data_IF_120504233718
#
_entry.id   IF_120504233718
#
_cell.length_a   1.000
_cell.length_b   1.000
_cell.length_c   1.000
_cell.angle_alpha   90.00
_cell.angle_beta   90.00
_cell.angle_gamma   90.00
#
_symmetry.space_group_name_H-M   'P 1'
#
loop_
_entity.id
_entity.type
_entity.pdbx_description
1 polymer ?
#
# COMPACT_ATOMS: atom_id res chain seq x y z
N UNK A 1 -8.74 10.88 15.11
CA UNK A 1 -9.58 9.99 14.47
C UNK A 1 -9.67 9.33 12.79
N UNK A 2 -8.23 9.91 12.26
CA UNK A 2 -7.88 9.55 10.94
C UNK A 2 -6.90 8.50 10.85
N UNK A 3 -6.36 7.73 11.58
CA UNK A 3 -5.52 6.60 12.04
C UNK A 3 -6.66 5.34 11.48
N UNK A 4 -7.73 5.34 12.87
CA UNK A 4 -8.34 4.55 12.47
C UNK A 4 -9.22 3.92 10.97
N UNK A 5 -9.75 5.26 10.53
CA UNK A 5 -10.50 5.15 9.25
C UNK A 5 -9.33 4.36 7.88
N UNK A 6 -8.05 4.66 7.88
CA UNK A 6 -6.83 4.51 7.25
C UNK A 6 -6.58 2.63 7.47
N UNK A 7 -6.45 2.22 9.49
CA UNK A 7 -6.85 0.87 9.36
C UNK A 7 -7.57 0.06 8.64
N UNK A 8 -8.84 0.40 9.30
CA UNK A 8 -9.83 -0.12 8.45
C UNK A 8 -10.07 -0.15 6.72
N UNK A 9 -9.76 0.91 5.81
CA UNK A 9 -9.10 0.88 4.32
C UNK A 9 -8.33 -0.14 4.29
N UNK A 10 -7.02 -0.51 5.02
CA UNK A 10 -6.24 -1.50 4.76
C UNK A 10 -6.63 -2.93 5.24
N UNK A 11 -7.16 -3.30 6.15
CA UNK A 11 -7.90 -4.06 6.21
C UNK A 11 -8.79 -4.73 5.05
N UNK A 12 -9.29 -3.78 4.65
CA UNK A 12 -10.33 -4.19 3.32
C UNK A 12 -9.83 -4.22 2.02
N UNK A 13 -8.32 -3.83 1.69
CA UNK A 13 -8.16 -4.00 0.85
C UNK A 13 -7.15 -5.23 0.96
N UNK A 14 -6.65 -6.12 1.74
CA UNK A 14 -5.94 -7.15 2.10
C UNK A 14 -6.44 -8.07 1.98
N UNK A 15 -7.75 -8.06 2.28
CA UNK A 15 -8.69 -9.14 1.86
C UNK A 15 -8.59 -10.07 0.92
N UNK A 16 -8.53 -11.27 0.91
CA UNK A 16 -8.64 -12.64 0.32
C UNK A 16 -8.60 -12.41 -1.15
N UNK A 17 -9.10 -11.38 -1.67
CA UNK A 17 -9.28 -11.00 -3.27
C UNK A 17 -8.44 -10.49 -4.00
N UNK A 18 -7.57 -9.68 -3.34
CA UNK A 18 -6.33 -9.34 -4.38
C UNK A 18 -4.88 -10.03 -4.16
N UNK A 19 -3.90 -10.04 -4.80
CA UNK A 19 -2.89 -10.04 -4.63
C UNK A 19 -2.20 -9.75 -3.85
N UNK A 20 -1.67 -9.72 -2.52
CA UNK A 20 -0.94 -9.09 -2.26
C UNK A 20 0.47 -8.50 -2.22
N UNK A 21 0.64 -7.42 -1.51
CA UNK A 21 1.78 -6.17 -1.61
C UNK A 21 2.46 -5.72 -0.65
N UNK A 22 3.59 -4.88 -1.02
CA UNK A 22 3.90 -3.98 -0.10
C UNK A 22 3.04 -2.71 -0.33
N UNK A 23 2.53 -2.70 1.29
CA UNK A 23 1.17 -1.36 1.15
C UNK A 23 1.85 -0.06 2.11
N UNK A 24 2.88 0.54 1.62
CA UNK A 24 3.95 1.21 2.59
C UNK A 24 2.39 2.78 3.11
N UNK A 25 2.75 2.79 4.06
CA UNK A 25 1.86 4.07 4.80
C UNK A 25 2.66 5.43 4.65
N UNK A 26 1.70 6.15 3.84
CA UNK A 26 1.85 7.41 3.67
C UNK A 26 1.92 8.76 5.01
N UNK A 27 3.29 8.98 4.89
CA UNK A 27 3.45 9.97 5.87
C UNK A 27 1.76 11.03 6.02
N UNK A 28 0.92 11.23 5.16
CA UNK A 28 0.27 12.14 4.94
C UNK A 28 -1.33 11.31 5.04
N UNK A 29 -2.47 11.52 5.43
CA UNK A 29 -3.59 10.54 5.28
C UNK A 29 -4.24 10.75 3.86
N UNK A 30 -4.08 9.75 3.32
CA UNK A 30 -5.02 9.24 2.38
C UNK A 30 -5.19 8.40 2.30
N UNK A 31 -6.46 7.65 1.67
CA UNK A 31 -7.16 6.64 1.70
C UNK A 31 -6.38 5.34 0.24
N UNK A 32 -6.38 6.41 -0.67
CA UNK A 32 -5.38 5.70 -2.13
C UNK A 32 -4.02 4.95 -1.66
N UNK A 33 -3.57 4.06 -2.39
CA UNK A 33 -2.23 3.37 -2.81
C UNK A 33 -1.29 4.59 -2.93
N UNK A 34 -0.16 4.30 -2.14
CA UNK A 34 1.07 5.00 -2.44
C UNK A 34 2.16 4.50 -3.23
N UNK A 35 1.63 4.65 -4.51
CA UNK A 35 2.37 3.89 -5.89
C UNK A 35 3.83 4.37 -5.70
N UNK A 36 4.22 5.84 -5.50
CA UNK A 36 5.53 6.05 -5.46
C UNK A 36 6.20 4.80 -4.33
N UNK A 37 5.79 5.19 -3.11
CA UNK A 37 6.70 4.09 -2.62
C UNK A 37 6.63 3.05 -2.44
N UNK A 38 5.52 2.29 -3.28
CA UNK A 38 5.69 1.11 -3.78
C UNK A 38 6.64 0.76 -5.30
N UNK A 39 6.90 2.23 -5.98
CA UNK A 39 7.71 1.89 -6.91
C UNK A 39 9.01 1.50 -6.56
N UNK A 40 9.31 2.97 -5.65
CA UNK A 40 10.74 3.12 -4.76
C UNK A 40 11.05 1.63 -4.08
N UNK A 41 10.53 1.03 -3.32
CA UNK A 41 10.47 -0.17 -2.49
C UNK A 41 10.88 -1.36 -3.94
N UNK A 42 10.18 -1.30 -5.07
CA UNK A 42 10.08 -2.48 -5.81
C UNK A 42 11.76 -2.10 -6.53
N UNK A 43 12.21 -0.42 -6.93
CA UNK A 43 13.49 -0.68 -7.12
C UNK A 43 14.75 -0.71 -6.38
N UNK A 44 14.52 -0.50 -5.12
CA UNK A 44 15.64 -0.83 -3.81
C UNK A 44 15.47 -2.32 -4.12
N UNK A 45 14.70 -3.16 -4.07
CA UNK A 45 14.52 -4.54 -3.69
C UNK A 45 14.98 -5.47 -5.09
N UNK A 46 15.88 -4.74 -6.31
CA UNK A 46 15.38 -5.39 -7.77
C UNK A 46 14.46 -5.91 -7.79
N UNK A 47 13.26 -6.13 -7.46
CA UNK A 47 11.81 -6.59 -7.80
C UNK A 47 11.15 -6.58 -9.41
N UNK A 48 10.13 -7.27 -9.70
CA UNK A 48 9.95 -6.82 -11.28
C UNK A 48 8.51 -6.20 -11.00
N UNK A 49 8.55 -5.25 -11.27
CA UNK A 49 7.80 -4.03 -11.66
C UNK A 49 6.09 -4.83 -11.92
N UNK A 50 5.12 -5.12 -10.65
CA UNK A 50 3.54 -5.65 -11.41
C UNK A 50 3.20 -4.78 -12.34
N UNK A 51 3.05 -5.73 -13.91
CA UNK A 51 2.12 -4.86 -14.71
C UNK A 51 0.86 -4.45 -14.15
#
# INVERSE_FOLDING_TARGET
MKGTLMGIARILRCNPFVRGGYDPVPDHFSLHRNKPAEEAYLKEMNLKIKP
#
